data_IF_590784803614
#
_entry.id   IF_590784803614
#
_cell.length_a   1.000
_cell.length_b   1.000
_cell.length_c   1.000
_cell.angle_alpha   90.00
_cell.angle_beta   90.00
_cell.angle_gamma   90.00
#
_symmetry.space_group_name_H-M   'P 1'
#
loop_
_entity.id
_entity.type
_entity.pdbx_description
1 polymer ?
#
# COMPACT_ATOMS: atom_id res chain seq x y z
N UNK A 1 -35.85 38.01 14.83
CA UNK A 1 -35.20 37.23 14.11
C UNK A 1 -34.04 37.33 13.64
N UNK A 2 -33.18 36.65 13.74
CA UNK A 2 -31.49 36.63 13.53
C UNK A 2 -30.78 34.76 13.24
N UNK A 3 -31.11 34.88 11.78
CA UNK A 3 -30.60 33.66 11.28
C UNK A 3 -29.16 33.33 10.78
N UNK A 4 -28.87 32.29 10.86
CA UNK A 4 -28.13 31.19 10.52
C UNK A 4 -26.35 31.84 10.45
N UNK A 5 -25.90 31.38 11.22
CA UNK A 5 -24.08 31.21 10.70
C UNK A 5 -23.87 30.33 11.59
N UNK A 6 -24.07 28.77 10.61
CA UNK A 6 -23.14 27.50 11.41
C UNK A 6 -22.68 26.90 9.68
N UNK A 7 -22.22 27.13 8.55
CA UNK A 7 -21.96 26.46 7.73
C UNK A 7 -19.86 26.26 7.47
N UNK A 8 -19.46 26.89 8.55
CA UNK A 8 -18.38 27.24 8.27
C UNK A 8 -17.34 25.85 9.09
N UNK A 9 -18.14 25.34 10.28
CA UNK A 9 -17.58 24.54 11.34
C UNK A 9 -17.15 23.17 10.68
N UNK A 10 -18.16 22.71 9.48
CA UNK A 10 -18.05 21.35 8.77
C UNK A 10 -16.90 21.15 7.93
N UNK A 11 -16.44 22.31 7.05
CA UNK A 11 -15.13 22.35 6.22
C UNK A 11 -14.34 21.98 7.14
N UNK A 12 -13.71 22.54 8.40
CA UNK A 12 -12.18 22.94 9.13
C UNK A 12 -12.19 21.17 9.87
N UNK A 13 -13.14 20.33 10.15
CA UNK A 13 -13.24 19.00 10.97
C UNK A 13 -12.68 18.11 9.84
N UNK A 14 -13.25 18.02 8.21
CA UNK A 14 -13.00 17.00 7.43
C UNK A 14 -11.54 17.35 6.45
N UNK A 15 -10.94 19.00 6.76
CA UNK A 15 -9.89 18.80 6.39
C UNK A 15 -8.55 18.40 7.43
N UNK A 16 -8.91 18.81 8.92
CA UNK A 16 -8.09 17.86 9.91
C UNK A 16 -8.51 16.23 9.82
N UNK A 17 -9.21 15.68 9.12
CA UNK A 17 -9.60 14.23 9.30
C UNK A 17 -8.57 13.99 7.67
N UNK A 18 -9.14 14.48 7.14
CA UNK A 18 -8.45 14.42 5.79
C UNK A 18 -6.66 13.75 5.82
N UNK A 19 -6.17 14.91 6.36
CA UNK A 19 -4.87 15.12 6.63
C UNK A 19 -4.36 14.03 7.07
N UNK A 20 -4.98 13.60 8.79
CA UNK A 20 -4.63 12.72 9.34
C UNK A 20 -4.46 11.01 8.64
N UNK A 21 -5.74 11.05 7.78
CA UNK A 21 -5.98 9.61 7.04
C UNK A 21 -4.85 9.46 5.77
N UNK A 22 -4.48 11.04 5.47
CA UNK A 22 -3.11 10.64 4.52
C UNK A 22 -1.88 9.82 5.41
N UNK A 23 -1.59 10.90 6.35
CA UNK A 23 -0.47 10.40 6.79
C UNK A 23 -0.69 8.55 7.48
N UNK A 24 -2.10 8.46 7.76
CA UNK A 24 -2.17 6.93 8.09
C UNK A 24 -2.15 6.12 6.83
N UNK A 25 -2.47 6.52 5.88
CA UNK A 25 -2.03 5.89 4.40
C UNK A 25 -0.97 5.50 4.02
N UNK A 26 0.14 6.93 4.37
CA UNK A 26 1.33 6.73 3.94
C UNK A 26 2.03 5.66 4.87
N UNK A 27 2.15 6.06 6.27
CA UNK A 27 2.48 4.44 7.41
C UNK A 27 2.46 2.98 6.73
N UNK A 28 1.19 2.95 6.16
CA UNK A 28 0.79 1.73 5.76
C UNK A 28 1.46 1.06 4.57
N UNK A 29 1.82 1.95 3.86
CA UNK A 29 2.61 2.21 2.52
C UNK A 29 4.34 1.71 2.66
N UNK A 30 4.60 2.78 3.72
CA UNK A 30 5.94 3.09 4.23
C UNK A 30 6.16 1.47 4.77
N UNK A 31 5.26 0.76 5.73
CA UNK A 31 5.27 -0.47 6.50
C UNK A 31 5.57 -1.71 5.26
N UNK A 32 4.63 -1.80 4.27
CA UNK A 32 4.61 -2.28 3.85
C UNK A 32 6.18 -2.56 2.34
N UNK A 33 6.53 -1.52 2.21
CA UNK A 33 7.73 -1.23 1.62
C UNK A 33 9.15 -2.05 2.62
N UNK A 34 8.95 -1.58 3.35
CA UNK A 34 9.97 -2.31 4.85
C UNK A 34 9.69 -3.94 4.67
N UNK A 35 8.72 -3.85 4.68
CA UNK A 35 8.19 -5.65 4.64
C UNK A 35 9.00 -6.34 3.35
N UNK A 36 9.06 -5.89 2.18
CA UNK A 36 9.56 -6.36 0.70
C UNK A 36 10.53 -5.96 1.08
N UNK A 37 11.20 -4.93 1.54
CA UNK A 37 12.88 -4.75 1.74
C UNK A 37 13.56 -5.92 2.74
N UNK A 38 12.86 -6.72 3.57
CA UNK A 38 13.43 -7.55 4.44
C UNK A 38 12.65 -9.30 4.28
N UNK A 39 12.03 -9.39 2.79
CA UNK A 39 11.57 -10.01 2.31
C UNK A 39 10.82 -11.40 3.69
N UNK A 40 9.87 -10.04 4.21
CA UNK A 40 9.08 -10.95 5.47
C UNK A 40 7.34 -11.15 4.44
N UNK A 41 7.19 -12.55 4.18
CA UNK A 41 5.94 -12.72 3.41
C UNK A 41 4.62 -12.39 4.93
N UNK A 42 4.94 -12.54 5.83
CA UNK A 42 4.12 -12.76 6.90
C UNK A 42 3.46 -10.88 6.86
N UNK A 43 4.69 -10.01 7.13
CA UNK A 43 4.74 -8.24 7.42
C UNK A 43 3.68 -8.03 6.29
N UNK A 44 4.14 -8.43 5.14
CA UNK A 44 3.49 -8.21 3.53
C UNK A 44 2.05 -8.87 3.75
N UNK A 45 1.26 -9.69 4.06
CA UNK A 45 0.30 -10.18 3.88
C UNK A 45 -0.38 -9.68 5.14
N UNK A 46 0.06 -9.38 6.00
CA UNK A 46 -1.09 -8.80 7.07
C UNK A 46 -1.04 -7.13 6.90
N UNK A 47 -0.76 -6.83 6.05
CA UNK A 47 -1.28 -5.32 5.31
C UNK A 47 -2.25 -5.11 4.63
N UNK A 48 -3.02 -6.89 4.08
CA UNK A 48 -4.03 -6.84 3.23
C UNK A 48 -5.42 -7.52 4.06
N UNK A 49 -6.44 -7.29 3.11
CA UNK A 49 -7.63 -7.91 3.94
C UNK A 49 -7.73 -9.40 3.68
N UNK A 50 -8.69 -9.99 4.54
CA UNK A 50 -8.53 -11.25 4.09
C UNK A 50 -9.10 -11.64 2.63
N UNK A 51 -10.21 -10.67 1.73
CA UNK A 51 -10.96 -10.87 0.53
C UNK A 51 -10.02 -9.95 -0.60
N UNK A 52 -8.71 -9.58 0.06
CA UNK A 52 -7.79 -8.64 -0.98
C UNK A 52 -7.48 -9.42 -2.28
N UNK A 53 -7.34 -8.88 -3.40
CA UNK A 53 -7.16 -9.07 -4.77
C UNK A 53 -5.94 -8.64 -4.89
N UNK A 54 -4.32 -9.60 -5.25
CA UNK A 54 -3.06 -9.29 -5.41
C UNK A 54 -2.58 -10.13 -6.71
N UNK A 55 -2.03 -9.11 -7.66
CA UNK A 55 -1.74 -9.14 -8.94
C UNK A 55 -0.08 -8.70 -9.09
N UNK A 56 0.78 -9.64 -9.65
CA UNK A 56 1.68 -9.13 -10.34
C UNK A 56 2.17 -9.22 -11.84
N UNK A 57 3.04 -8.37 -12.23
CA UNK A 57 3.64 -8.52 -13.67
C UNK A 57 3.05 -9.75 -14.27
N UNK A 58 4.07 -10.97 -14.00
CA UNK A 58 3.70 -12.31 -14.04
C UNK A 58 2.74 -12.86 -14.47
N UNK A 59 1.23 -12.30 -14.46
CA UNK A 59 0.11 -12.37 -14.12
C UNK A 59 -0.34 -13.81 -13.33
N UNK A 60 0.58 -13.38 -12.04
CA UNK A 60 -0.33 -14.30 -10.66
C UNK A 60 -1.46 -13.32 -10.33
N UNK A 61 -2.23 -13.73 -10.14
CA UNK A 61 -3.21 -13.34 -9.06
C UNK A 61 -3.83 -13.85 -7.99
N UNK A 62 -4.09 -13.40 -6.68
CA UNK A 62 -4.36 -14.18 -5.94
C UNK A 62 -5.51 -13.20 -5.07
N UNK A 63 -6.09 -14.08 -4.35
CA UNK A 63 -7.73 -13.86 -3.82
C UNK A 63 -7.78 -13.75 -2.16
N UNK A 64 -6.77 -13.55 -1.42
CA UNK A 64 -6.47 -13.38 0.09
C UNK A 64 -5.16 -13.37 0.17
N UNK A 65 -4.87 -12.53 1.76
CA UNK A 65 -4.08 -12.76 2.34
C UNK A 65 -3.49 -13.57 2.30
N UNK A 66 -3.94 -14.56 2.64
CA UNK A 66 -3.56 -16.24 2.91
C UNK A 66 -2.35 -16.85 1.69
N UNK A 67 -3.47 -16.46 0.46
CA UNK A 67 -2.69 -17.18 -0.49
C UNK A 67 -1.51 -15.98 -0.73
N UNK A 68 -1.40 -14.65 -0.58
CA UNK A 68 -0.63 -14.15 -1.06
C UNK A 68 1.33 -14.21 0.45
N UNK A 69 0.63 -14.61 1.38
CA UNK A 69 1.85 -14.91 2.50
C UNK A 69 1.95 -16.68 1.95
N UNK A 70 1.51 -17.48 1.59
CA UNK A 70 1.52 -18.67 1.13
C UNK A 70 2.85 -18.72 -0.33
N UNK A 71 2.16 -17.83 -1.31
CA UNK A 71 2.91 -17.89 -2.62
C UNK A 71 4.51 -16.67 -2.03
N UNK A 72 4.34 -15.90 -1.51
CA UNK A 72 5.82 -14.99 -0.94
C UNK A 72 6.58 -15.65 -0.29
N UNK A 73 6.03 -16.64 0.43
CA UNK A 73 7.14 -17.09 1.83
C UNK A 73 7.80 -18.39 0.69
N UNK A 74 7.14 -18.82 -0.43
CA UNK A 74 8.13 -20.13 -1.73
C UNK A 74 8.65 -18.56 -2.45
N UNK A 75 7.87 -17.85 -2.93
CA UNK A 75 8.69 -16.67 -4.05
C UNK A 75 10.19 -15.94 -3.27
N UNK A 76 10.23 -15.74 -2.31
CA UNK A 76 11.31 -15.39 -1.64
C UNK A 76 12.55 -16.41 -1.29
N UNK A 77 12.20 -17.78 -1.80
CA UNK A 77 13.44 -18.97 -1.50
C UNK A 77 14.20 -19.03 -2.33
N UNK A 78 13.59 -18.29 -3.61
CA UNK A 78 13.87 -18.84 -5.30
C UNK A 78 15.11 -18.52 -4.89
N UNK A 79 16.15 -19.32 -5.22
CA UNK A 79 17.53 -18.80 -6.19
C UNK A 79 17.74 -17.84 -6.65
N UNK A 80 18.03 -17.05 -6.36
CA UNK A 80 19.07 -15.47 -7.34
C UNK A 80 17.55 -14.42 -6.94
N UNK A 81 16.10 -14.82 -6.01
CA UNK A 81 15.51 -13.61 -5.83
C UNK A 81 16.17 -12.91 -4.98
N UNK A 82 16.56 -12.69 -3.84
CA UNK A 82 17.63 -11.97 -3.17
C UNK A 82 18.50 -10.98 -3.63
N UNK A 83 18.68 -11.39 -4.81
CA UNK A 83 20.08 -11.29 -5.08
C UNK A 83 19.67 -9.64 -6.07
N UNK A 84 18.23 -9.63 -7.28
CA UNK A 84 17.70 -8.54 -7.30
C UNK A 84 17.79 -6.88 -6.38
N UNK A 85 18.44 -6.24 -6.90
CA UNK A 85 18.45 -4.97 -6.67
C UNK A 85 17.82 -3.76 -6.66
N UNK A 86 17.19 -2.99 -5.98
CA UNK A 86 16.23 -1.25 -6.26
C UNK A 86 17.23 -0.93 -6.48
N UNK A 87 16.72 -0.07 -7.65
CA UNK A 87 17.58 0.64 -8.24
C UNK A 87 16.82 2.11 -7.71
N UNK A 88 15.66 2.27 -7.34
CA UNK A 88 15.32 3.26 -6.77
C UNK A 88 14.31 3.13 -5.62
N UNK A 89 14.20 3.56 -4.34
CA UNK A 89 12.76 3.36 -3.33
C UNK A 89 11.27 3.07 -4.00
N UNK A 90 10.34 2.75 -3.55
CA UNK A 90 9.13 2.85 -3.98
C UNK A 90 9.18 4.52 -3.36
N UNK A 91 8.54 5.20 -4.63
CA UNK A 91 8.04 6.72 -4.14
C UNK A 91 6.39 6.40 -4.46
N UNK A 92 5.58 6.91 -3.78
CA UNK A 92 4.61 7.39 -3.43
C UNK A 92 4.24 8.77 -4.72
N UNK A 93 3.74 8.94 -6.32
CA UNK A 93 3.67 9.88 -6.74
C UNK A 93 2.05 10.48 -7.53
N UNK A 94 1.29 9.35 -6.52
CA UNK A 94 -0.18 10.01 -6.55
C UNK A 94 -0.91 9.37 -5.67
N UNK A 95 -1.55 10.55 -4.46
CA UNK A 95 -2.10 9.75 -3.05
C UNK A 95 -4.07 10.29 -3.27
N UNK A 96 -4.49 9.63 -3.57
CA UNK A 96 -6.19 10.58 -3.50
C UNK A 96 -7.52 9.72 -2.69
N UNK A 97 -8.11 10.77 -2.23
CA UNK A 97 -9.60 9.88 -1.98
C UNK A 97 -10.75 10.01 -2.61
N UNK A 98 -11.10 8.83 -3.32
CA UNK A 98 -11.98 8.82 -4.21
C UNK A 98 -13.70 9.54 -3.13
N UNK A 99 -13.57 8.69 -1.62
CA UNK A 99 -14.48 8.68 -1.38
C UNK A 99 -13.57 9.31 0.45
N UNK A 100 -14.96 9.37 1.92
CA UNK A 100 -13.75 8.92 3.14
C UNK A 100 -13.45 7.87 3.42
N UNK A 101 -13.64 7.09 3.01
CA UNK A 101 -13.39 5.45 3.33
C UNK A 101 -12.78 4.94 2.05
N UNK A 102 -11.76 5.51 1.15
CA UNK A 102 -11.27 5.10 0.05
C UNK A 102 -9.89 5.75 -0.37
N UNK A 103 -9.22 5.04 -0.22
CA UNK A 103 -7.57 5.64 -0.85
C UNK A 103 -7.17 5.25 -1.66
N UNK A 104 -6.77 5.38 -2.75
CA UNK A 104 -6.01 5.15 -4.23
C UNK A 104 -4.79 5.67 -4.03
N UNK A 105 -3.80 4.90 -4.12
CA UNK A 105 -2.27 5.55 -4.10
C UNK A 105 -1.80 4.92 -5.24
N UNK A 106 -0.67 5.30 -5.77
CA UNK A 106 0.10 4.99 -7.33
C UNK A 106 1.78 5.33 -6.45
N UNK A 107 2.31 3.83 -6.86
CA UNK A 107 3.98 4.16 -6.55
C UNK A 107 4.39 3.79 -7.94
N UNK A 108 5.41 4.12 -7.88
CA UNK A 108 7.13 4.07 -8.42
C UNK A 108 7.71 3.42 -8.08
N UNK A 109 8.12 2.12 -8.39
CA UNK A 109 9.68 1.42 -8.31
C UNK A 109 10.66 1.13 -8.89
N UNK A 110 11.36 0.87 -9.10
CA UNK A 110 12.67 0.13 -10.03
C UNK A 110 13.88 -0.73 -9.18
N UNK A 111 13.77 -2.24 -10.30
CA UNK A 111 14.25 -2.48 -9.58
C UNK A 111 15.38 -3.22 -10.78
N UNK A 112 16.78 -3.44 -10.74
CA UNK A 112 17.63 -4.41 -11.60
C UNK A 112 17.97 -5.76 -11.04
N UNK A 113 17.79 -7.06 -12.21
CA UNK A 113 18.19 -8.39 -11.58
C UNK A 113 17.22 -9.05 -11.17
N UNK A 114 16.43 -8.48 -11.45
CA UNK A 114 15.25 -9.48 -11.19
C UNK A 114 15.37 -10.66 -12.81
N UNK A 115 15.75 -11.57 -12.33
CA UNK A 115 15.63 -12.74 -13.27
C UNK A 115 14.17 -13.18 -13.69
N UNK A 116 13.49 -13.47 -14.79
CA UNK A 116 12.30 -13.98 -15.24
C UNK A 116 12.44 -15.33 -14.60
#
# INVERSE_FOLDING_TARGET
>A
MIGFIAVLLFIGANAQAVGSDEDTVRAVIAKEIAAWNNYDPHQIASQYTSDATWQNPFAVRLHSSAELEKFLTKHFQRPGYRAAKDTEQAKIIDLHFPSPTVAVVWSDESSKGQID
#
